data_IF_484583812391
#
_entry.id   IF_484583812391
#
_cell.length_a   1.000
_cell.length_b   1.000
_cell.length_c   1.000
_cell.angle_alpha   90.00
_cell.angle_beta   90.00
_cell.angle_gamma   90.00
#
_symmetry.space_group_name_H-M   'P 1'
#
loop_
_entity.id
_entity.type
_entity.pdbx_description
1 polymer ?
#
# COMPACT_ATOMS: atom_id res chain seq x y z
N UNK A 1 -8.32 9.63 -3.36
CA UNK A 1 -8.65 10.75 -3.91
C UNK A 1 -9.47 11.36 -4.63
N UNK A 2 -10.36 12.28 -4.96
CA UNK A 2 -11.40 12.70 -5.21
C UNK A 2 -12.55 12.34 -5.53
N UNK A 3 -13.46 11.25 -4.45
CA UNK A 3 -14.11 10.70 -4.30
C UNK A 3 -15.06 11.41 -3.16
N UNK A 4 -16.64 12.27 -2.86
CA UNK A 4 -16.90 12.47 -1.42
C UNK A 4 -16.34 11.85 -0.56
N UNK A 5 -16.24 13.01 0.51
CA UNK A 5 -15.91 12.38 2.19
C UNK A 5 -16.88 11.19 2.48
N UNK A 6 -18.50 11.25 2.16
CA UNK A 6 -19.62 10.62 2.46
C UNK A 6 -18.82 8.85 1.51
N UNK A 7 -18.45 8.81 1.46
CA UNK A 7 -17.74 7.46 0.66
C UNK A 7 -17.02 6.92 1.60
N UNK A 8 -16.39 7.36 2.63
CA UNK A 8 -15.53 6.96 3.25
C UNK A 8 -16.29 6.29 4.38
N UNK A 9 -16.60 6.36 5.76
CA UNK A 9 -17.65 5.78 6.24
C UNK A 9 -17.66 4.39 5.99
N UNK A 10 -18.61 4.41 4.82
CA UNK A 10 -19.25 3.17 4.09
C UNK A 10 -17.87 2.46 3.45
N UNK A 11 -16.64 2.52 2.94
CA UNK A 11 -15.83 1.94 2.58
C UNK A 11 -14.77 1.41 3.10
N UNK A 12 -14.39 2.02 4.83
CA UNK A 12 -14.21 1.75 5.69
C UNK A 12 -14.37 0.59 7.01
N UNK A 13 -15.85 0.59 6.48
CA UNK A 13 -16.46 -0.23 6.86
C UNK A 13 -16.37 -1.90 6.77
N UNK A 14 -16.65 -1.44 5.09
CA UNK A 14 -16.52 -2.41 4.78
C UNK A 14 -15.51 -3.03 4.29
N UNK A 15 -14.12 -2.40 4.11
CA UNK A 15 -12.74 -2.75 3.35
C UNK A 15 -11.84 -3.58 4.86
N UNK A 16 -12.27 -2.47 6.04
CA UNK A 16 -11.89 -3.08 7.46
C UNK A 16 -11.48 -4.50 8.03
N UNK A 17 -12.30 -5.17 7.15
CA UNK A 17 -12.34 -6.85 7.35
C UNK A 17 -11.05 -7.28 6.54
N UNK A 18 -10.34 -6.68 5.33
CA UNK A 18 -9.48 -7.04 4.90
C UNK A 18 -8.38 -6.47 4.72
N UNK A 19 -7.93 -5.65 5.54
CA UNK A 19 -7.03 -5.02 5.94
C UNK A 19 -5.49 -6.16 6.35
N UNK A 20 -4.37 -5.86 5.69
CA UNK A 20 -3.26 -6.87 5.66
C UNK A 20 -2.69 -6.38 6.83
N UNK A 21 -2.97 -7.88 7.55
CA UNK A 21 -2.29 -7.43 9.51
C UNK A 21 -1.49 -8.51 9.39
N UNK A 22 -0.68 -8.96 10.40
CA UNK A 22 0.56 -9.88 10.67
C UNK A 22 -0.25 -11.33 10.82
N UNK A 23 -1.96 -11.18 11.57
CA UNK A 23 -2.82 -12.33 11.23
C UNK A 23 -3.13 -12.87 9.69
N UNK A 24 -2.95 -12.25 8.88
CA UNK A 24 -3.55 -12.35 7.49
C UNK A 24 -2.34 -12.85 6.68
N UNK A 25 -1.03 -12.18 7.36
CA UNK A 25 0.33 -12.46 6.55
C UNK A 25 0.22 -14.01 7.05
N UNK A 26 0.05 -14.01 8.37
CA UNK A 26 -0.11 -15.37 9.18
C UNK A 26 -0.50 -16.87 8.75
N UNK A 27 -1.96 -16.60 8.10
CA UNK A 27 -2.62 -17.48 7.05
C UNK A 27 -2.05 -17.96 5.22
N UNK A 28 -0.68 -17.04 5.33
CA UNK A 28 0.38 -17.03 3.96
C UNK A 28 0.90 -18.30 3.78
N UNK A 29 2.20 -18.74 3.20
CA UNK A 29 3.07 -19.31 3.45
C UNK A 29 4.37 -18.44 4.18
N UNK A 30 5.27 -18.91 4.52
CA UNK A 30 6.38 -18.00 5.57
C UNK A 30 7.00 -17.87 4.64
N UNK A 31 7.27 -17.95 3.54
CA UNK A 31 7.92 -17.05 2.48
C UNK A 31 7.31 -16.52 1.64
N UNK A 32 6.15 -15.98 2.21
CA UNK A 32 5.40 -15.19 1.69
C UNK A 32 6.23 -13.04 1.85
N UNK A 33 5.61 -12.52 0.77
CA UNK A 33 6.06 -11.20 0.89
C UNK A 33 4.87 -10.36 0.82
N UNK A 34 4.90 -9.27 1.59
CA UNK A 34 3.96 -8.05 1.19
C UNK A 34 4.30 -7.03 0.21
N UNK A 35 3.54 -6.35 -0.97
CA UNK A 35 3.54 -5.65 -1.68
C UNK A 35 2.50 -4.51 -1.68
N UNK A 36 2.61 -3.19 -2.11
CA UNK A 36 1.83 -2.30 -1.97
C UNK A 36 2.41 -1.21 -3.02
N UNK A 37 1.43 -0.50 -3.56
CA UNK A 37 1.79 0.22 -5.08
C UNK A 37 2.57 1.85 -4.44
N UNK A 38 1.97 2.29 -3.49
CA UNK A 38 2.70 3.29 -2.76
C UNK A 38 1.31 4.77 -3.03
N UNK A 39 1.73 5.69 -2.72
CA UNK A 39 1.50 5.56 -1.11
C UNK A 39 0.44 4.37 -0.04
N UNK A 40 0.84 4.46 0.83
CA UNK A 40 0.59 3.46 2.12
C UNK A 40 0.07 4.51 3.31
N UNK A 41 -1.31 3.90 3.59
CA UNK A 41 -1.71 4.43 5.31
C UNK A 41 -1.95 3.18 6.14
N UNK A 42 -0.37 3.73 6.84
CA UNK A 42 -0.14 2.53 7.19
C UNK A 42 0.40 2.80 8.88
N UNK A 43 0.45 4.44 9.33
CA UNK A 43 0.56 4.91 10.30
C UNK A 43 -0.15 6.28 10.29
N UNK A 44 0.06 6.89 11.38
CA UNK A 44 -0.68 8.15 11.89
C UNK A 44 0.07 9.29 10.98
N UNK A 45 1.19 9.24 11.05
CA UNK A 45 2.96 9.88 10.72
C UNK A 45 2.37 11.33 9.93
N UNK A 46 0.98 10.79 8.90
CA UNK A 46 0.95 11.68 7.73
C UNK A 46 -0.15 12.18 8.26
N UNK A 47 -0.04 13.79 7.22
CA UNK A 47 -1.38 14.77 7.47
C UNK A 47 -2.81 14.26 7.20
N UNK A 48 -2.68 13.26 6.16
CA UNK A 48 -3.93 12.70 6.01
C UNK A 48 -4.43 11.49 7.25
N UNK A 49 -3.22 10.35 7.55
CA UNK A 49 -3.08 9.72 8.16
C UNK A 49 -3.82 10.24 9.56
N UNK A 50 -3.20 10.92 10.49
CA UNK A 50 -3.55 11.83 11.54
C UNK A 50 -5.14 12.20 11.15
N UNK A 51 -5.48 12.59 10.33
CA UNK A 51 -6.81 13.17 9.86
C UNK A 51 -8.03 12.08 9.84
N UNK A 52 -7.55 11.20 8.86
CA UNK A 52 -8.29 9.88 9.24
C UNK A 52 -8.31 9.29 10.49
N UNK A 53 -7.25 9.00 11.08
CA UNK A 53 -7.05 8.24 12.59
C UNK A 53 -8.45 9.40 13.53
N UNK A 54 -8.21 10.73 13.45
CA UNK A 54 -9.42 11.85 14.29
C UNK A 54 -10.63 11.12 14.07
N UNK A 55 -10.95 11.63 12.65
CA UNK A 55 -12.39 11.38 11.86
C UNK A 55 -13.53 9.89 12.00
N UNK A 56 -12.33 8.34 12.14
CA UNK A 56 -12.81 6.90 12.03
C UNK A 56 -12.21 6.26 13.04
N UNK A 57 -11.43 7.01 14.04
CA UNK A 57 -10.59 6.46 15.43
C UNK A 57 -9.91 4.96 14.68
N UNK A 58 -9.18 5.25 14.29
CA UNK A 58 -8.21 3.83 13.32
C UNK A 58 -6.84 4.91 13.27
N UNK A 59 -5.65 3.77 13.42
CA UNK A 59 -4.20 3.51 13.58
C UNK A 59 -3.79 3.93 12.14
N UNK A 60 -4.51 2.78 11.39
CA UNK A 60 -3.61 2.53 9.84
C UNK A 60 -5.56 2.15 9.02
N UNK A 61 -4.53 1.83 7.65
CA UNK A 61 -5.92 1.33 6.80
C UNK A 61 -6.14 0.31 6.52
N UNK A 62 -5.32 0.21 5.31
CA UNK A 62 -5.25 -1.12 4.36
C UNK A 62 -4.12 -2.02 4.60
N UNK A 63 -3.30 -1.88 5.59
CA UNK A 63 -2.25 -2.63 6.05
C UNK A 63 -1.50 -1.94 7.21
N UNK A 64 -1.43 -2.56 8.40
CA UNK A 64 -0.79 -2.33 9.73
C UNK A 64 0.65 -2.11 9.05
N UNK A 65 1.52 -1.04 10.55
CA UNK A 65 2.53 -0.89 10.35
C UNK A 65 3.91 -1.81 10.40
N UNK A 66 2.88 -2.55 11.71
CA UNK A 66 4.22 -4.34 11.45
C UNK A 66 4.15 -4.54 10.53
N UNK A 67 2.94 -5.03 9.72
CA UNK A 67 2.97 -5.48 7.93
C UNK A 67 4.48 -4.78 7.40
N UNK A 68 3.88 -3.70 7.30
CA UNK A 68 4.38 -2.43 6.30
C UNK A 68 6.04 -2.42 6.56
N UNK A 69 6.22 -2.40 7.82
CA UNK A 69 7.64 -2.05 8.12
C UNK A 69 8.54 -3.51 8.63
N UNK A 70 7.72 -4.98 8.40
CA UNK A 70 8.49 -6.13 8.30
C UNK A 70 9.32 -6.22 7.25
N UNK A 71 9.89 -7.58 7.55
CA UNK A 71 10.94 -8.05 6.73
C UNK A 71 10.58 -8.55 5.60
N UNK A 72 9.23 -8.92 5.61
CA UNK A 72 8.38 -9.41 4.61
C UNK A 72 8.13 -8.55 3.67
N UNK A 73 7.97 -7.05 4.07
CA UNK A 73 7.60 -5.94 3.33
C UNK A 73 8.43 -5.96 1.78
N UNK A 74 8.32 -5.66 0.50
CA UNK A 74 9.24 -5.66 -0.53
C UNK A 74 8.67 -4.39 -1.48
N UNK A 75 8.13 -3.32 -0.42
CA UNK A 75 7.35 -2.31 -1.17
C UNK A 75 8.51 -1.42 -1.69
N UNK A 76 9.44 -1.15 -1.28
CA UNK A 76 10.65 -0.66 -1.88
C UNK A 76 11.28 -0.99 -3.02
N UNK A 77 11.79 -2.12 -3.05
CA UNK A 77 11.92 -3.32 -4.36
C UNK A 77 10.91 -2.55 -5.39
N UNK A 78 9.58 -2.70 -4.96
CA UNK A 78 8.56 -2.76 -6.12
C UNK A 78 8.19 -1.25 -6.43
N UNK A 79 8.49 -0.72 -5.68
CA UNK A 79 8.50 1.42 -6.02
C UNK A 79 9.67 1.52 -6.95
N UNK A 80 10.88 0.87 -6.67
CA UNK A 80 12.11 1.08 -7.10
C UNK A 80 11.99 0.24 -8.97
N UNK A 81 11.33 -1.19 -8.93
CA UNK A 81 11.31 -1.28 -10.19
C UNK A 81 9.86 -0.96 -10.92
N UNK A 82 9.48 -0.03 -10.97
CA UNK A 82 8.61 1.37 -11.74
C UNK A 82 9.18 1.62 -12.78
N UNK A 83 11.11 2.33 -12.16
CA UNK A 83 12.20 2.61 -12.74
C UNK A 83 12.30 1.81 -14.05
N UNK A 84 12.38 0.37 -13.54
CA UNK A 84 13.23 -0.43 -14.74
C UNK A 84 12.15 -1.11 -15.36
N UNK A 85 10.73 -1.18 -15.15
CA UNK A 85 9.28 -1.11 -15.95
C UNK A 85 9.80 -0.29 -17.12
N UNK A 86 9.40 1.15 -16.49
CA UNK A 86 9.18 1.96 -17.22
C UNK A 86 10.16 2.19 -18.34
N UNK A 87 11.55 2.08 -18.34
CA UNK A 87 12.86 2.12 -19.12
C UNK A 87 12.43 0.93 -20.03
N UNK A 88 12.29 -0.07 -19.65
CA UNK A 88 12.13 -1.28 -20.69
C UNK A 88 10.77 -0.57 -21.91
N UNK A 89 10.16 0.02 -21.41
CA UNK A 89 8.70 0.21 -22.21
C UNK A 89 9.03 1.25 -23.49
N UNK A 90 10.27 2.10 -22.55
CA UNK A 90 10.24 3.61 -23.47
C UNK A 90 11.93 2.89 -24.26
N UNK A 91 12.29 1.91 -24.15
CA UNK A 91 13.53 1.34 -24.97
C UNK A 91 13.05 0.23 -26.10
N UNK A 92 11.89 -0.33 -25.50
CA UNK A 92 10.64 -0.96 -26.67
C UNK A 92 10.29 -0.37 -27.36
N UNK A 93 9.39 0.54 -27.20
CA UNK A 93 8.71 1.28 -28.20
C UNK A 93 9.45 3.30 -28.52
N UNK A 94 10.63 3.54 -28.47
CA UNK A 94 11.36 4.38 -28.64
C UNK A 94 12.76 4.31 -28.89
N UNK A 95 13.39 3.20 -28.55
CA UNK A 95 14.55 2.43 -29.17
C UNK A 95 14.90 2.24 -30.02
N UNK A 96 16.16 3.46 -30.62
CA UNK A 96 17.02 2.84 -32.55
C UNK A 96 17.41 2.03 -32.23
N UNK A 97 17.11 0.67 -32.86
CA UNK A 97 17.93 -0.50 -32.83
C UNK A 97 19.20 0.09 -33.80
N UNK A 98 20.40 -0.25 -32.91
CA UNK A 98 22.26 0.14 -34.01
C UNK A 98 22.52 -0.87 -35.32
#
# INVERSE_FOLDING_TARGET
MGEPDEVWEKRIKELSPYKVTKEVMANAKDSAIFLHCLPAFHDLKTKIGKEMGERFNIEDMEVTDEVFESEQSKVFDEAENRMHTIKAVMMATLGIEE
#
